data_IF_156996390894
#
_entry.id   IF_156996390894
#
_cell.length_a   1.000
_cell.length_b   1.000
_cell.length_c   1.000
_cell.angle_alpha   90.00
_cell.angle_beta   90.00
_cell.angle_gamma   90.00
#
_symmetry.space_group_name_H-M   'P 1'
#
loop_
_entity.id
_entity.type
_entity.pdbx_description
1 polymer ?
#
# COMPACT_ATOMS: atom_id res chain seq x y z
N UNK A 1 8.89 14.69 -5.14
CA UNK A 1 9.61 13.47 -6.22
C UNK A 1 8.38 13.37 -6.86
N UNK A 2 8.03 12.62 -8.59
CA UNK A 2 7.09 12.10 -8.93
C UNK A 2 7.37 10.37 -9.66
N UNK A 3 6.97 9.23 -9.11
CA UNK A 3 7.40 8.06 -9.22
C UNK A 3 6.02 7.80 -10.51
N UNK A 4 6.56 7.89 -11.84
CA UNK A 4 5.15 8.03 -12.81
C UNK A 4 5.30 6.17 -13.30
N UNK A 5 6.32 5.69 -13.57
CA UNK A 5 6.73 4.66 -14.25
C UNK A 5 6.71 3.51 -13.23
N UNK A 6 6.19 2.52 -13.87
CA UNK A 6 6.84 1.01 -13.35
C UNK A 6 7.78 1.17 -12.58
N UNK A 7 8.58 0.46 -11.94
CA UNK A 7 9.98 0.32 -11.62
C UNK A 7 11.37 1.64 -11.29
N UNK A 8 10.30 2.26 -11.79
CA UNK A 8 10.93 4.41 -10.73
C UNK A 8 10.90 4.04 -9.25
N UNK A 9 12.49 4.40 -9.21
CA UNK A 9 12.36 4.22 -8.14
C UNK A 9 13.44 5.65 -7.09
N UNK A 10 13.02 5.53 -5.77
CA UNK A 10 13.30 6.96 -4.89
C UNK A 10 14.20 6.77 -3.95
N UNK A 11 14.98 6.80 -3.15
CA UNK A 11 15.59 6.40 -1.68
C UNK A 11 14.60 7.19 -0.81
N UNK A 12 14.25 6.28 0.23
CA UNK A 12 13.53 6.84 1.16
C UNK A 12 14.93 6.95 2.34
N UNK A 13 15.25 8.14 2.31
CA UNK A 13 16.71 8.51 3.77
C UNK A 13 16.02 8.23 5.09
N UNK A 14 16.86 8.50 5.80
CA UNK A 14 16.41 8.61 7.31
C UNK A 14 15.56 9.30 7.68
N UNK A 15 14.38 8.52 8.10
CA UNK A 15 13.26 9.13 8.77
C UNK A 15 13.00 8.55 10.35
N UNK A 16 12.14 9.66 11.02
CA UNK A 16 11.63 9.08 12.09
C UNK A 16 10.47 8.63 11.85
N UNK A 17 9.76 9.32 11.00
CA UNK A 17 8.26 8.63 10.28
C UNK A 17 8.21 8.87 8.77
N UNK A 18 7.46 8.06 8.37
CA UNK A 18 7.11 7.77 7.34
C UNK A 18 5.12 7.84 6.43
N UNK A 19 4.67 9.07 6.31
CA UNK A 19 3.33 9.52 5.78
C UNK A 19 2.73 8.82 4.98
N UNK A 20 2.11 7.40 4.64
CA UNK A 20 1.69 6.83 3.24
C UNK A 20 0.00 7.22 3.50
N UNK A 21 -0.25 8.38 2.34
CA UNK A 21 -1.64 8.53 2.16
C UNK A 21 -2.24 8.19 0.83
N UNK A 22 -2.94 7.47 0.70
CA UNK A 22 -3.95 7.56 -0.57
C UNK A 22 -5.19 8.37 -0.55
N UNK A 23 -4.96 8.70 -1.57
CA UNK A 23 -6.75 9.69 -2.08
C UNK A 23 -7.12 9.28 -3.28
N UNK A 24 -8.71 9.50 -3.67
CA UNK A 24 -9.15 9.04 -4.58
C UNK A 24 -10.47 9.86 -4.45
N UNK A 25 -11.47 10.13 -5.76
CA UNK A 25 -12.69 10.64 -5.84
C UNK A 25 -13.57 9.58 -6.65
N UNK A 26 -13.12 8.49 -7.28
CA UNK A 26 -13.96 7.83 -7.55
C UNK A 26 -14.91 6.53 -6.74
N UNK A 27 -16.01 6.72 -6.69
CA UNK A 27 -17.07 5.91 -6.26
C UNK A 27 -16.84 4.35 -6.32
N UNK A 28 -15.89 4.12 -5.56
CA UNK A 28 -15.29 2.66 -4.72
C UNK A 28 -14.85 2.55 -3.43
N UNK A 29 -15.02 1.42 -3.29
CA UNK A 29 -14.99 1.64 -1.37
C UNK A 29 -12.87 1.13 -1.39
N UNK A 30 -12.32 1.42 -1.80
CA UNK A 30 -11.01 1.80 -1.72
C UNK A 30 -10.24 1.65 -0.34
N UNK A 31 -9.41 0.54 -0.36
CA UNK A 31 -9.18 0.78 1.06
C UNK A 31 -7.57 0.49 0.88
N UNK A 32 -6.52 1.38 1.70
CA UNK A 32 -5.27 1.44 2.10
C UNK A 32 -4.65 0.01 2.83
N UNK A 33 -3.93 -0.83 2.46
CA UNK A 33 -3.85 -1.90 2.95
C UNK A 33 -1.85 -1.70 2.68
N UNK A 34 -1.06 -2.88 3.96
CA UNK A 34 0.00 -3.09 3.79
C UNK A 34 0.58 -4.68 3.95
N UNK A 35 0.90 -5.46 3.18
CA UNK A 35 1.33 -6.79 3.70
C UNK A 35 3.30 -6.17 3.71
N UNK A 36 3.43 -6.85 5.09
CA UNK A 36 5.19 -6.70 4.75
C UNK A 36 5.95 -8.51 4.97
N UNK A 37 7.23 -7.95 5.30
CA UNK A 37 8.06 -9.21 5.23
C UNK A 37 9.26 -9.03 6.07
N UNK A 38 9.79 -9.49 6.89
CA UNK A 38 10.56 -9.20 8.29
C UNK A 38 11.70 -9.42 7.78
N UNK A 39 13.06 -9.03 7.45
CA UNK A 39 14.18 -10.02 7.80
C UNK A 39 14.78 -11.33 7.96
N UNK A 40 13.76 -11.74 8.99
CA UNK A 40 13.31 -13.52 9.95
C UNK A 40 12.59 -13.98 9.06
N UNK A 41 11.71 -13.48 7.35
CA UNK A 41 10.81 -14.55 6.99
C UNK A 41 9.78 -14.25 7.35
N UNK A 42 8.99 -13.55 8.50
CA UNK A 42 7.68 -13.80 9.32
C UNK A 42 7.08 -12.52 8.50
N UNK A 43 5.93 -12.90 8.17
CA UNK A 43 5.32 -11.80 7.16
C UNK A 43 4.10 -11.49 8.38
N UNK A 44 3.08 -10.60 7.65
CA UNK A 44 1.63 -10.14 8.06
C UNK A 44 1.38 -9.39 7.48
N UNK A 45 -0.02 -8.56 7.63
CA UNK A 45 -0.72 -7.61 7.05
C UNK A 45 -1.51 -6.53 7.94
N UNK A 46 -1.52 -5.16 7.42
CA UNK A 46 -1.82 -4.23 7.84
C UNK A 46 -3.01 -3.94 7.40
N UNK A 47 -4.41 -3.42 7.60
CA UNK A 47 -5.64 -2.72 7.00
C UNK A 47 -6.59 -2.63 8.26
N UNK A 48 -7.92 -2.44 7.39
CA UNK A 48 -8.70 -1.92 8.05
C UNK A 48 -8.86 -3.06 9.07
N UNK A 49 -9.47 -4.12 9.22
CA UNK A 49 -9.21 -4.94 10.39
C UNK A 49 -8.44 -5.27 11.35
N UNK A 50 -7.28 -5.22 10.97
CA UNK A 50 -5.90 -5.22 11.53
C UNK A 50 -5.09 -3.88 11.16
N UNK A 51 -5.54 -3.08 12.06
CA UNK A 51 -5.36 -1.29 12.07
C UNK A 51 -3.59 -1.07 12.48
N UNK A 52 -3.10 -2.01 12.86
CA UNK A 52 -1.53 -1.92 13.51
C UNK A 52 -1.32 -0.89 15.13
N UNK A 53 -0.10 -1.00 15.17
CA UNK A 53 0.37 0.03 16.87
C UNK A 53 1.64 1.04 15.98
N UNK A 54 1.47 1.98 16.84
CA UNK A 54 3.00 3.16 16.13
C UNK A 54 4.02 2.36 17.93
N UNK A 55 3.73 1.80 18.44
CA UNK A 55 4.06 1.55 19.52
C UNK A 55 4.36 0.09 19.64
N UNK A 56 4.45 -0.82 19.03
CA UNK A 56 4.79 -2.20 19.30
C UNK A 56 4.49 -2.68 17.53
N UNK A 57 5.50 -3.86 16.89
CA UNK A 57 5.63 -4.58 16.22
C UNK A 57 4.48 -4.71 15.17
N UNK A 58 3.94 -4.07 13.68
CA UNK A 58 5.05 -3.57 13.09
C UNK A 58 5.41 -2.58 13.31
N UNK A 59 5.59 -1.55 14.03
CA UNK A 59 5.66 -0.19 13.97
C UNK A 59 4.59 0.71 12.85
N UNK A 60 3.86 0.25 12.44
CA UNK A 60 2.33 0.81 11.20
C UNK A 60 1.18 1.12 11.98
N UNK A 61 0.70 1.70 11.66
CA UNK A 61 -0.76 2.16 12.21
C UNK A 61 -1.36 2.39 11.09
N UNK A 62 -2.80 2.34 10.35
CA UNK A 62 -3.63 3.13 9.75
C UNK A 62 -4.40 3.94 10.44
N UNK A 63 -5.04 5.32 9.49
CA UNK A 63 -5.53 5.70 10.33
C UNK A 63 -7.39 5.80 11.01
N UNK A 64 -7.64 4.91 10.00
CA UNK A 64 -8.80 4.15 10.49
C UNK A 64 -9.25 3.35 8.80
N UNK A 65 -10.76 3.54 8.78
CA UNK A 65 -11.49 3.06 7.55
C UNK A 65 -12.39 4.13 7.08
N UNK A 66 -11.89 5.24 5.94
CA UNK A 66 -12.49 6.10 5.58
C UNK A 66 -13.34 5.60 3.97
N UNK A 67 -13.20 4.59 3.79
CA UNK A 67 -14.10 3.94 2.17
C UNK A 67 -15.53 3.51 2.64
N UNK A 68 -15.87 3.34 3.88
CA UNK A 68 -17.34 3.16 4.55
C UNK A 68 -18.39 3.79 3.47
N UNK A 69 -18.41 3.19 2.57
CA UNK A 69 -20.20 3.96 1.99
C UNK A 69 -20.08 4.33 1.02
N UNK A 70 -19.37 3.86 -0.11
CA UNK A 70 -19.45 3.96 -1.57
C UNK A 70 -19.87 5.91 -1.88
N UNK A 71 -19.11 6.56 -1.20
CA UNK A 71 -19.36 8.41 -0.85
C UNK A 71 -18.50 8.82 -2.40
N UNK A 72 -18.91 9.53 -3.25
CA UNK A 72 -18.01 10.43 -4.01
C UNK A 72 -17.78 11.12 -3.47
N UNK A 73 -16.41 11.60 -3.47
CA UNK A 73 -16.36 12.73 -2.14
C UNK A 73 -14.82 12.87 -2.38
N UNK A 74 -13.89 13.59 -1.78
CA UNK A 74 -12.53 13.18 -1.76
C UNK A 74 -12.32 12.38 -0.49
N UNK A 75 -11.99 10.89 -0.68
CA UNK A 75 -11.37 9.69 -0.01
C UNK A 75 -10.00 10.34 0.13
N UNK A 76 -9.67 10.05 1.60
CA UNK A 76 -8.04 9.75 2.21
C UNK A 76 -8.07 8.53 2.98
N UNK A 77 -6.92 7.72 2.89
CA UNK A 77 -6.44 6.92 4.38
C UNK A 77 -4.92 7.29 4.34
N UNK A 78 -4.83 6.89 5.20
CA UNK A 78 -3.46 7.37 6.17
C UNK A 78 -2.63 6.22 6.87
N UNK A 79 -1.52 5.52 6.11
CA UNK A 79 -1.01 4.85 6.99
C UNK A 79 0.63 5.62 7.85
N UNK A 80 0.62 5.47 8.82
CA UNK A 80 1.85 5.82 9.18
C UNK A 80 3.32 4.44 9.68
N UNK A 81 4.33 4.67 9.50
CA UNK A 81 5.23 3.70 9.61
C UNK A 81 6.04 4.63 10.54
N UNK A 82 6.99 4.14 11.42
CA UNK A 82 7.58 4.93 12.55
C UNK A 82 9.24 3.99 12.19
N UNK A 83 9.19 2.97 11.77
CA UNK A 83 10.44 1.71 12.15
C UNK A 83 10.68 0.91 10.70
N UNK A 84 11.60 0.71 10.20
CA UNK A 84 11.54 -0.66 9.21
C UNK A 84 12.98 -1.04 9.48
N UNK A 85 13.78 -1.05 10.38
CA UNK A 85 14.62 -2.13 10.68
C UNK A 85 14.98 -3.00 10.74
N UNK A 86 13.60 -3.88 11.45
CA UNK A 86 13.28 -5.52 11.22
C UNK A 86 12.56 -5.75 9.54
N UNK A 87 12.07 -4.84 8.51
CA UNK A 87 11.60 -5.12 7.72
C UNK A 87 12.39 -5.29 6.39
N UNK A 88 12.39 -6.72 6.01
CA UNK A 88 12.54 -6.74 4.43
C UNK A 88 11.97 -5.97 3.37
N UNK A 89 10.83 -6.02 3.70
CA UNK A 89 9.60 -5.71 2.60
C UNK A 89 8.16 -4.77 3.26
N UNK A 90 8.04 -3.69 2.68
CA UNK A 90 6.55 -3.53 3.10
C UNK A 90 5.88 -3.18 1.39
N UNK A 91 4.54 -3.70 1.03
CA UNK A 91 3.78 -3.71 0.30
C UNK A 91 3.05 -2.48 -0.11
N UNK A 92 2.95 -1.58 -0.25
CA UNK A 92 1.80 -0.77 -0.04
C UNK A 92 0.71 -0.88 -0.86
N UNK A 93 -0.51 -1.65 -0.90
CA UNK A 93 -1.80 -2.29 -1.99
C UNK A 93 -2.93 -0.73 -1.42
N UNK A 94 -3.24 -0.75 -2.52
CA UNK A 94 -5.21 -0.79 -2.67
C UNK A 94 -5.98 -1.65 -3.23
N UNK A 95 -6.88 -1.95 -2.22
CA UNK A 95 -7.66 -2.72 -2.27
C UNK A 95 -9.25 -2.81 -2.65
N UNK A 96 -10.55 -3.62 -2.84
CA UNK A 96 -11.87 -3.28 -2.87
C UNK A 96 -11.86 -4.50 -2.32
N UNK A 97 -12.24 -4.48 -0.62
CA UNK A 97 -11.87 -5.65 0.85
C UNK A 97 -13.39 -6.19 0.13
N UNK A 98 -14.76 -5.74 -0.33
CA UNK A 98 -16.01 -6.02 -1.04
C UNK A 98 -15.84 -7.18 -2.12
N UNK A 99 -15.53 -6.41 -2.76
CA UNK A 99 -14.81 -7.15 -4.10
C UNK A 99 -13.91 -8.40 -3.95
N UNK A 100 -12.54 -8.43 -3.56
CA UNK A 100 -12.28 -9.38 -2.98
C UNK A 100 -12.91 -10.47 -2.29
N UNK A 101 -13.46 -10.28 -1.35
CA UNK A 101 -14.49 -11.56 -1.01
C UNK A 101 -15.47 -12.07 -1.67
N UNK A 102 -16.01 -11.41 -2.75
CA UNK A 102 -16.92 -11.74 -3.39
C UNK A 102 -16.02 -12.41 -4.93
N UNK A 103 -14.69 -11.76 -4.98
CA UNK A 103 -13.98 -12.51 -6.38
C UNK A 103 -14.33 -11.63 -7.33
N UNK A 104 -15.11 -10.65 -7.29
CA UNK A 104 -15.07 -9.82 -8.83
C UNK A 104 -14.17 -8.94 -8.60
N UNK A 105 -14.00 -8.00 -10.08
CA UNK A 105 -13.27 -7.60 -10.52
C UNK A 105 -13.33 -5.47 -9.81
N UNK A 106 -12.48 -4.85 -9.33
CA UNK A 106 -12.67 -3.44 -8.34
C UNK A 106 -12.41 -2.49 -9.77
N UNK A 107 -12.64 -1.45 -9.98
CA UNK A 107 -13.08 -0.11 -10.94
C UNK A 107 -11.47 0.22 -10.96
N UNK A 108 -10.12 -0.03 -11.05
CA UNK A 108 -9.15 0.38 -11.03
C UNK A 108 -8.75 1.22 -11.96
N UNK A 109 -9.11 0.50 -13.86
CA UNK A 109 -8.80 1.16 -14.40
C UNK A 109 -9.60 2.24 -14.84
N UNK A 110 -10.14 2.84 -14.06
CA UNK A 110 -10.65 4.59 -14.50
C UNK A 110 -10.57 4.96 -13.14
N UNK A 111 -9.77 4.53 -11.91
CA UNK A 111 -9.93 5.14 -10.68
C UNK A 111 -8.71 6.20 -10.64
N UNK A 112 -8.78 7.63 -10.01
CA UNK A 112 -7.80 8.00 -9.61
C UNK A 112 -7.28 7.82 -8.56
N UNK A 113 -6.77 7.12 -7.93
CA UNK A 113 -6.06 6.71 -7.00
C UNK A 113 -4.71 6.92 -6.69
N UNK A 114 -4.42 7.73 -6.06
CA UNK A 114 -3.14 8.54 -5.70
C UNK A 114 -2.53 8.74 -4.19
N UNK A 115 -1.05 7.44 -4.20
CA UNK A 115 -0.43 7.48 -2.98
C UNK A 115 0.82 8.21 -3.48
N UNK A 116 0.89 9.17 -1.93
CA UNK A 116 2.29 9.67 -1.18
C UNK A 116 2.96 9.74 -0.39
N UNK A 117 4.25 9.15 -0.53
CA UNK A 117 4.93 8.94 0.58
C UNK A 117 5.86 10.13 1.18
N UNK A 118 5.69 10.68 2.30
CA UNK A 118 6.23 11.77 3.31
C UNK A 118 7.14 11.53 3.98
N UNK A 119 8.23 12.33 4.48
CA UNK A 119 9.09 12.11 5.46
C UNK A 119 9.27 13.09 6.37
N UNK A 120 9.26 12.95 7.49
CA UNK A 120 8.88 13.30 8.44
C UNK A 120 10.18 15.50 8.52
N UNK A 121 10.70 15.55 7.41
CA UNK A 121 11.26 16.60 6.84
C UNK A 121 10.46 17.49 5.68
N UNK A 122 9.32 16.81 5.10
CA UNK A 122 8.29 17.45 4.30
C UNK A 122 8.93 16.70 3.01
N UNK A 123 9.92 15.76 2.54
CA UNK A 123 10.19 14.93 1.37
C UNK A 123 8.88 14.15 0.74
N UNK A 124 8.26 14.51 -0.08
CA UNK A 124 7.08 13.31 -0.46
C UNK A 124 7.43 12.90 -1.92
N UNK A 125 6.97 12.01 -1.91
CA UNK A 125 7.20 11.29 -3.10
C UNK A 125 5.57 10.84 -3.90
N UNK A 126 5.22 10.89 -4.89
CA UNK A 126 4.34 10.56 -5.37
C UNK A 126 4.03 9.11 -6.32
N UNK A 127 3.55 8.71 -6.02
CA UNK A 127 3.11 7.28 -7.22
C UNK A 127 1.77 7.18 -7.72
N UNK A 128 1.94 7.34 -8.85
CA UNK A 128 0.92 7.09 -9.44
C UNK A 128 0.09 5.85 -9.62
N UNK A 129 -1.05 5.53 -9.99
CA UNK A 129 -1.10 4.16 -10.42
C UNK A 129 -1.26 3.82 -12.00
N UNK A 130 -0.51 3.49 -12.37
CA UNK A 130 -0.42 2.97 -13.72
C UNK A 130 -1.08 1.29 -13.92
N UNK A 131 -2.12 1.15 -13.51
CA UNK A 131 -2.22 -0.54 -13.58
C UNK A 131 -3.40 -0.58 -15.04
N UNK A 132 -2.42 -0.79 -15.91
CA UNK A 132 -3.12 -1.40 -17.46
C UNK A 132 -3.99 -2.67 -17.30
N UNK A 133 -4.38 -3.07 -16.00
CA UNK A 133 -5.13 -4.24 -16.23
C UNK A 133 -6.21 -3.99 -15.24
N UNK A 134 -7.03 -4.64 -15.68
CA UNK A 134 -8.22 -5.00 -14.57
C UNK A 134 -8.10 -6.09 -12.64
N UNK A 135 -8.49 -5.33 -11.61
CA UNK A 135 -8.32 -6.62 -10.88
C UNK A 135 -9.09 -5.93 -9.36
N UNK A 136 -9.12 -6.47 -8.39
CA UNK A 136 -9.72 -6.11 -6.90
C UNK A 136 -8.13 -5.97 -5.55
N UNK A 137 -7.17 -5.81 -6.35
CA UNK A 137 -6.03 -5.68 -5.34
C UNK A 137 -5.18 -4.61 -6.54
N UNK A 138 -4.44 -3.92 -6.03
CA UNK A 138 -3.37 -2.97 -6.85
C UNK A 138 -2.62 -2.94 -5.90
N UNK A 139 -1.04 -3.41 -6.37
CA UNK A 139 0.22 -3.07 -5.61
C UNK A 139 0.47 -1.67 -5.97
N UNK A 140 0.66 -1.06 -5.11
CA UNK A 140 1.07 0.35 -5.89
C UNK A 140 2.23 0.67 -5.66
N UNK A 141 3.01 0.61 -4.61
CA UNK A 141 4.54 0.58 -4.25
C UNK A 141 4.77 -0.25 -3.45
N UNK A 142 6.41 -0.51 -3.23
CA UNK A 142 6.85 -1.09 -2.58
C UNK A 142 8.21 -0.61 -1.97
N UNK A 143 8.38 -0.61 -0.63
CA UNK A 143 8.87 0.03 0.44
C UNK A 143 10.36 -1.78 0.43
N UNK A 144 11.71 -1.13 -0.35
CA UNK A 144 12.53 -2.31 -0.26
C UNK A 144 13.51 -2.32 0.75
N UNK A 145 13.82 -2.13 2.24
CA UNK A 145 14.99 -2.50 3.32
C UNK A 145 16.09 -3.34 3.11
N UNK A 146 16.20 -4.14 1.80
CA UNK A 146 17.14 -5.15 1.68
C UNK A 146 18.60 -4.79 1.22
N UNK A 147 18.36 -3.07 1.25
CA UNK A 147 20.12 -2.38 0.53
C UNK A 147 20.91 -1.93 1.86
N UNK A 148 22.07 -2.04 2.17
CA UNK A 148 22.71 -1.92 2.77
C UNK A 148 22.54 0.05 3.05
N UNK A 149 22.46 0.38 1.93
CA UNK A 149 22.76 1.80 1.76
C UNK A 149 21.42 2.95 2.14
N UNK A 150 19.87 2.14 2.36
CA UNK A 150 18.84 2.53 2.96
C UNK A 150 17.77 1.73 1.92
N UNK A 151 16.45 2.19 2.86
CA UNK A 151 15.10 1.19 2.04
C UNK A 151 15.13 2.64 0.58
N UNK A 152 14.25 1.75 -0.21
CA UNK A 152 14.25 2.71 -1.76
C UNK A 152 12.22 2.20 -1.58
N UNK A 153 11.52 3.20 -1.95
CA UNK A 153 10.49 3.41 -2.88
C UNK A 153 10.55 2.93 -4.25
N UNK A 154 9.97 2.08 -4.64
CA UNK A 154 9.62 1.51 -5.92
C UNK A 154 8.00 1.63 -5.99
N UNK A 155 7.73 2.43 -7.37
CA UNK A 155 6.65 1.89 -8.12
C UNK A 155 6.14 0.73 -8.91
N UNK A 156 5.31 0.00 -8.24
CA UNK A 156 5.52 -1.54 -8.75
C UNK A 156 4.11 -1.82 -9.93
N UNK A 157 3.10 -0.53 -9.21
CA UNK A 157 1.44 -0.26 -10.30
C UNK A 157 1.05 -1.36 -11.06
N UNK A 158 0.93 -2.41 -10.05
CA UNK A 158 0.50 -4.18 -10.38
C UNK A 158 -0.64 -4.68 -9.74
N UNK A 159 -1.55 -5.22 -11.08
CA UNK A 159 -3.06 -5.58 -10.61
C UNK A 159 -3.42 -7.07 -10.31
N UNK A 160 -4.03 -7.31 -9.67
CA UNK A 160 -4.44 -9.01 -9.72
C UNK A 160 -5.64 -9.14 -8.66
N UNK A 161 -6.29 -10.14 -9.09
CA UNK A 161 -7.58 -10.20 -8.89
C UNK A 161 -8.11 -11.16 -7.96
N UNK A 162 -8.13 -11.26 -6.53
CA UNK A 162 -8.26 -12.70 -5.47
C UNK A 162 -9.73 -12.94 -5.42
N UNK A 163 -10.17 -14.13 -5.50
CA UNK A 163 -10.89 -14.94 -5.58
C UNK A 163 -11.51 -15.33 -4.11
N UNK A 164 -11.74 -14.27 -2.89
CA UNK A 164 -11.53 -14.35 -1.47
C UNK A 164 -10.01 -14.27 -1.46
N UNK A 165 -9.84 -13.82 0.16
CA UNK A 165 -8.75 -14.11 1.16
C UNK A 165 -8.71 -14.79 2.17
N UNK A 166 -8.10 -15.94 2.03
CA UNK A 166 -8.08 -17.15 2.76
C UNK A 166 -6.92 -16.82 3.66
N UNK A 167 -5.66 -16.52 3.12
CA UNK A 167 -4.57 -16.64 3.79
C UNK A 167 -3.37 -15.27 3.06
N UNK A 168 -2.51 -14.83 3.54
CA UNK A 168 -1.67 -13.74 2.96
C UNK A 168 -0.88 -14.43 1.75
N UNK A 169 -0.98 -15.37 1.97
CA UNK A 169 0.15 -16.51 0.55
C UNK A 169 -0.72 -15.64 -0.95
N UNK A 170 -2.13 -15.95 -1.06
CA UNK A 170 -2.93 -15.56 -2.11
C UNK A 170 -2.54 -13.83 -2.56
N UNK A 171 -2.19 -13.14 -1.52
CA UNK A 171 -1.88 -11.84 -1.66
C UNK A 171 -0.65 -11.77 -2.51
N UNK A 172 0.28 -12.54 -1.75
CA UNK A 172 1.52 -12.39 -2.22
C UNK A 172 2.15 -12.88 -3.10
N UNK A 173 1.24 -13.90 -3.77
CA UNK A 173 1.44 -14.55 -5.13
C UNK A 173 1.17 -13.48 -6.55
N UNK A 174 0.33 -12.04 -6.08
CA UNK A 174 -0.28 -10.82 -6.89
C UNK A 174 0.90 -10.27 -6.61
N UNK A 175 1.98 -10.05 -5.70
CA UNK A 175 3.18 -9.20 -5.69
C UNK A 175 3.77 -9.59 -6.15
N UNK A 176 4.51 -10.80 -6.11
CA UNK A 176 5.11 -11.49 -6.80
C UNK A 176 5.31 -12.00 -8.53
N UNK A 177 4.24 -11.95 -8.68
CA UNK A 177 3.93 -12.26 -10.03
C UNK A 177 4.53 -11.27 -11.53
#
# INVERSE_FOLDING_TARGET
MELKQKGTEANVGSFKQLMVTMKWTTAADFDLAAAYETKAGKQGLVYFGEQGNLNAFPFMQLSGDEGVGDKDGNNEEVMRITKLDEMKSVWIMCWDYGKVQNGAPARFKESDVSLSVMDDRGTTHNVTLDTGSLGNVALIATIDNTSAIGAKLINDSKAGTLKGLKNLQQLLEIIES
#
